data_IF_910815870736
#
_entry.id   IF_910815870736
#
_cell.length_a   1.000
_cell.length_b   1.000
_cell.length_c   1.000
_cell.angle_alpha   90.00
_cell.angle_beta   90.00
_cell.angle_gamma   90.00
#
_symmetry.space_group_name_H-M   'P 1'
#
loop_
_entity.id
_entity.type
_entity.pdbx_description
1 polymer ?
#
# COMPACT_ATOMS: atom_id res chain seq x y z
N UNK A 1 7.43 48.12 13.98
CA UNK A 1 5.97 47.30 14.53
C UNK A 1 6.63 46.37 13.87
N UNK A 2 7.15 45.36 15.21
CA UNK A 2 7.56 44.40 14.00
C UNK A 2 6.11 43.13 14.24
N UNK A 3 6.38 42.27 12.77
CA UNK A 3 5.39 41.46 12.30
C UNK A 3 5.32 40.74 13.21
N UNK A 4 4.65 39.77 13.96
CA UNK A 4 4.85 39.24 14.88
C UNK A 4 4.55 37.70 14.30
N UNK A 5 5.44 36.78 14.24
CA UNK A 5 6.16 35.43 13.62
C UNK A 5 4.78 34.89 13.61
N UNK A 6 3.69 33.99 12.88
CA UNK A 6 3.28 33.27 12.86
C UNK A 6 3.47 31.88 13.87
N UNK A 7 3.20 31.19 14.20
CA UNK A 7 3.36 30.26 15.08
C UNK A 7 3.71 28.64 14.20
N UNK A 8 3.02 29.10 12.75
CA UNK A 8 2.55 27.87 12.11
C UNK A 8 3.24 28.54 10.94
N UNK A 9 4.28 27.86 10.23
CA UNK A 9 4.96 27.67 8.78
C UNK A 9 4.31 26.97 7.79
N UNK A 10 2.78 27.64 6.70
CA UNK A 10 2.16 26.76 6.06
C UNK A 10 3.20 26.59 4.62
N UNK A 11 3.61 25.20 3.79
CA UNK A 11 4.27 25.35 2.39
C UNK A 11 3.65 24.31 1.95
N UNK A 12 2.93 24.44 0.73
CA UNK A 12 2.55 23.34 -0.44
C UNK A 12 3.37 22.69 -0.85
N UNK A 13 3.54 21.50 -0.42
CA UNK A 13 4.92 20.51 -0.79
C UNK A 13 4.71 20.07 -2.19
N UNK A 14 3.80 19.94 -2.79
CA UNK A 14 3.19 19.49 -4.02
C UNK A 14 1.85 18.85 -4.84
N UNK A 15 1.66 19.76 -5.45
CA UNK A 15 0.18 19.42 -6.33
C UNK A 15 0.29 18.22 -7.23
N UNK A 16 -0.60 17.08 -6.90
CA UNK A 16 -0.53 15.57 -7.26
C UNK A 16 -0.93 16.10 -8.87
N UNK A 17 -2.01 16.78 -9.24
CA UNK A 17 -2.24 16.84 -10.68
C UNK A 17 -1.33 17.58 -11.50
N UNK A 18 -0.50 17.66 -10.69
CA UNK A 18 0.98 19.07 -11.81
C UNK A 18 1.99 17.60 -11.60
N UNK A 19 2.34 16.76 -10.93
CA UNK A 19 2.83 15.63 -11.50
C UNK A 19 1.96 14.39 -12.44
N UNK A 20 0.97 14.66 -12.86
CA UNK A 20 0.36 14.01 -14.07
C UNK A 20 -0.49 12.47 -13.61
N UNK A 21 -1.00 13.16 -12.10
CA UNK A 21 -2.05 12.19 -11.32
C UNK A 21 -3.32 12.56 -11.92
N UNK A 22 -4.30 11.71 -12.52
CA UNK A 22 -5.57 12.14 -12.44
C UNK A 22 -6.37 12.72 -10.90
N UNK A 23 -6.66 13.63 -10.90
CA UNK A 23 -7.95 14.51 -9.86
C UNK A 23 -9.09 13.00 -9.19
N UNK A 24 -9.53 12.00 -10.11
CA UNK A 24 -10.49 11.42 -10.14
C UNK A 24 -9.59 10.04 -8.80
N UNK A 25 -8.46 9.88 -8.77
CA UNK A 25 -7.70 8.48 -8.31
C UNK A 25 -7.02 9.65 -6.65
N UNK A 26 -7.60 11.02 -6.41
CA UNK A 26 -6.96 11.89 -5.51
C UNK A 26 -7.87 11.41 -4.13
N UNK A 27 -8.35 10.52 -3.86
CA UNK A 27 -9.02 9.73 -2.84
C UNK A 27 -8.76 9.12 -1.62
N UNK A 28 -9.14 8.53 -0.91
CA UNK A 28 -8.92 8.23 0.22
C UNK A 28 -8.42 6.23 0.14
N UNK A 29 -9.11 5.85 -1.11
CA UNK A 29 -9.29 4.46 -1.38
C UNK A 29 -7.81 4.44 -2.38
N UNK A 30 -7.71 5.35 -3.41
CA UNK A 30 -6.86 5.29 -4.27
C UNK A 30 -5.00 5.85 -3.54
N UNK A 31 -5.44 7.06 -3.05
CA UNK A 31 -3.74 7.55 -2.46
C UNK A 31 -3.60 7.16 -1.16
N UNK A 32 -2.53 6.53 -0.77
CA UNK A 32 -1.54 6.56 0.16
C UNK A 32 0.06 6.89 0.80
N UNK A 33 -0.08 7.40 1.82
CA UNK A 33 0.74 8.34 2.56
C UNK A 33 1.43 7.43 3.89
N UNK A 34 2.55 6.76 3.79
CA UNK A 34 3.18 6.27 4.72
C UNK A 34 4.13 6.87 5.61
N UNK A 35 4.74 7.75 4.51
CA UNK A 35 5.59 8.52 5.48
C UNK A 35 5.71 10.09 4.73
N UNK A 36 6.88 10.57 4.87
CA UNK A 36 7.36 11.65 4.11
C UNK A 36 7.69 11.75 2.61
N UNK A 37 8.32 10.21 2.78
CA UNK A 37 9.54 9.88 1.52
C UNK A 37 8.48 9.23 0.43
N UNK A 38 7.19 9.01 0.22
CA UNK A 38 6.59 8.19 -0.55
C UNK A 38 4.84 8.48 -0.62
N UNK A 39 4.56 8.97 -1.89
CA UNK A 39 2.85 9.40 -2.00
C UNK A 39 2.86 7.56 -3.13
N UNK A 40 1.81 7.18 -3.00
CA UNK A 40 1.30 6.10 -3.47
C UNK A 40 0.31 6.02 -4.24
N UNK A 41 -0.35 6.12 -5.16
CA UNK A 41 -1.23 6.27 -6.26
C UNK A 41 -2.12 5.04 -7.02
N UNK A 42 -3.28 4.71 -7.03
CA UNK A 42 -3.65 3.57 -8.00
C UNK A 42 -4.75 4.03 -9.01
N UNK A 43 -4.03 4.17 -9.77
CA UNK A 43 -4.90 4.55 -11.25
C UNK A 43 -5.27 3.36 -11.89
N UNK A 44 -6.99 3.23 -12.14
CA UNK A 44 -7.65 1.92 -12.55
C UNK A 44 -8.02 2.41 -13.85
N UNK A 45 -7.44 3.44 -14.34
CA UNK A 45 -8.08 3.57 -16.15
C UNK A 45 -6.74 4.57 -16.45
N UNK A 46 -6.19 4.48 -17.97
CA UNK A 46 -7.06 3.44 -18.40
C UNK A 46 -6.79 2.16 -18.36
N UNK A 47 -5.36 1.88 -17.89
CA UNK A 47 -5.11 0.75 -17.10
C UNK A 47 -4.59 0.62 -15.98
N UNK A 48 -4.70 -0.48 -15.10
CA UNK A 48 -4.26 -0.48 -13.49
C UNK A 48 -3.15 -0.12 -13.47
N UNK A 49 -2.72 0.49 -12.79
CA UNK A 49 -0.89 1.01 -12.53
C UNK A 49 -1.02 1.64 -11.12
N UNK A 50 0.10 1.75 -10.22
CA UNK A 50 0.41 1.82 -8.82
C UNK A 50 1.28 3.09 -9.56
N UNK A 51 1.82 4.54 -9.10
CA UNK A 51 2.40 5.35 -9.04
C UNK A 51 3.00 5.38 -7.82
N UNK A 52 4.12 5.69 -7.81
CA UNK A 52 4.68 6.25 -6.60
C UNK A 52 5.59 7.48 -6.55
N UNK A 53 5.35 8.45 -6.19
CA UNK A 53 5.48 9.51 -6.08
C UNK A 53 6.99 9.58 -4.96
N UNK A 54 8.22 9.90 -5.39
CA UNK A 54 9.43 9.77 -4.32
C UNK A 54 9.78 11.59 -3.89
N UNK A 55 8.79 11.34 -3.02
CA UNK A 55 9.46 13.67 -2.24
C UNK A 55 10.67 13.79 -2.79
N UNK A 56 11.19 13.00 -2.93
CA UNK A 56 13.58 13.39 -3.07
C UNK A 56 13.30 13.56 -4.99
N UNK A 57 12.69 13.39 -5.50
CA UNK A 57 12.13 13.60 -7.14
C UNK A 57 11.09 13.40 -7.35
N UNK A 58 9.99 14.45 -7.23
CA UNK A 58 8.41 14.22 -7.27
C UNK A 58 8.54 14.66 -9.03
N UNK A 59 9.01 15.18 -9.26
CA UNK A 59 9.18 15.08 -10.99
C UNK A 59 8.88 14.20 -11.49
N UNK A 60 9.31 13.23 -10.80
CA UNK A 60 9.58 11.75 -11.82
C UNK A 60 9.13 10.42 -11.22
N UNK A 61 7.71 10.49 -11.39
CA UNK A 61 6.73 9.72 -10.88
C UNK A 61 7.14 8.39 -11.28
N UNK A 62 7.27 7.04 -10.74
CA UNK A 62 7.44 5.57 -11.18
C UNK A 62 5.88 5.06 -11.26
N UNK A 63 5.50 5.03 -12.64
CA UNK A 63 4.57 4.23 -12.79
C UNK A 63 4.98 2.56 -13.14
N UNK A 64 4.35 1.95 -12.33
CA UNK A 64 4.11 0.18 -12.95
C UNK A 64 3.09 -0.07 -12.77
N UNK A 65 3.11 -1.01 -14.02
CA UNK A 65 1.64 -2.05 -14.07
C UNK A 65 1.01 -3.18 -13.59
N UNK A 66 0.68 -2.62 -12.05
CA UNK A 66 0.02 -3.65 -11.06
C UNK A 66 -1.53 -3.18 -10.89
N UNK A 67 -1.72 -4.55 -11.07
CA UNK A 67 -3.39 -4.78 -10.61
C UNK A 67 -3.31 -5.28 -8.99
N UNK A 68 -3.73 -4.36 -8.08
CA UNK A 68 -4.10 -4.36 -6.85
C UNK A 68 -4.98 -3.84 -5.97
N UNK A 69 -5.83 -4.04 -5.01
CA UNK A 69 -6.95 -3.28 -4.37
C UNK A 69 -6.54 -2.58 -3.21
N UNK A 70 -5.41 -2.55 -2.84
CA UNK A 70 -4.10 -1.35 -2.14
C UNK A 70 -3.03 -1.73 -2.32
N UNK A 71 -2.35 -0.75 -2.13
CA UNK A 71 -0.56 -0.93 -2.06
C UNK A 71 -0.53 0.50 -1.11
N UNK A 72 0.51 0.11 -0.72
CA UNK A 72 1.39 0.83 0.38
C UNK A 72 2.91 0.67 0.63
N UNK A 73 3.14 1.89 -0.09
CA UNK A 73 5.40 2.14 0.40
C UNK A 73 5.50 1.89 1.46
N UNK A 74 6.45 1.16 1.61
CA UNK A 74 7.30 1.60 2.73
C UNK A 74 8.15 2.32 3.68
N UNK A 75 7.93 2.83 4.86
CA UNK A 75 8.66 4.30 5.77
C UNK A 75 9.47 4.59 5.23
N UNK A 76 10.68 3.53 5.22
CA UNK A 76 12.34 4.34 4.87
C UNK A 76 12.63 3.32 3.73
N UNK A 77 12.14 2.19 2.75
CA UNK A 77 12.90 1.43 1.78
C UNK A 77 11.68 1.52 0.50
N UNK A 78 12.37 1.33 -0.81
CA UNK A 78 12.12 1.01 -1.74
C UNK A 78 11.03 -0.45 -1.89
N UNK A 79 10.70 -0.97 -0.91
CA UNK A 79 9.44 -1.95 -0.50
C UNK A 79 8.03 -1.68 -0.78
N UNK A 80 7.13 -2.30 -1.76
CA UNK A 80 5.78 -1.73 -1.77
C UNK A 80 5.01 -3.23 -1.15
N UNK A 81 4.06 -2.71 -0.38
CA UNK A 81 3.31 -4.08 -0.06
C UNK A 81 1.89 -3.87 -0.98
N UNK A 82 1.50 -4.95 -1.45
CA UNK A 82 0.18 -5.13 -2.43
C UNK A 82 -0.67 -5.70 -1.45
N UNK A 83 -1.75 -5.73 -1.60
CA UNK A 83 -2.92 -6.49 -1.27
C UNK A 83 -4.11 -6.59 -2.81
N UNK A 84 -4.10 -7.88 -3.41
CA UNK A 84 -4.66 -7.89 -4.06
C UNK A 84 -5.85 -9.02 -3.83
N UNK A 85 -6.71 -8.86 -4.68
CA UNK A 85 -8.16 -10.53 -4.78
C UNK A 85 -7.36 -11.08 -5.65
N UNK A 86 -6.98 -12.50 -5.20
CA UNK A 86 -7.19 -14.12 -5.48
C UNK A 86 -8.22 -14.69 -5.69
N UNK A 87 -9.14 -14.72 -7.24
CA UNK A 87 -9.84 -15.52 -7.64
C UNK A 87 -9.13 -17.23 -7.38
N UNK A 88 -9.78 -17.52 -6.18
CA UNK A 88 -9.03 -18.98 -6.29
C UNK A 88 -10.10 -19.71 -7.13
N UNK A 89 -9.52 -19.72 -8.16
CA UNK A 89 -9.73 -20.99 -9.45
C UNK A 89 -10.16 -22.33 -8.38
N UNK A 90 -10.96 -23.18 -8.40
CA UNK A 90 -11.11 -24.45 -7.79
C UNK A 90 -10.47 -25.52 -8.03
N UNK A 91 -9.24 -25.50 -7.24
CA UNK A 91 -8.62 -26.43 -7.50
C UNK A 91 -7.68 -27.25 -5.82
N UNK A 92 -8.32 -28.48 -6.14
CA UNK A 92 -8.43 -29.49 -5.10
C UNK A 92 -9.08 -29.66 -3.52
N UNK A 93 -10.39 -30.53 -3.99
CA UNK A 93 -10.58 -31.86 -2.68
C UNK A 93 -10.57 -31.35 -1.24
N UNK A 94 -10.63 -29.95 -0.71
CA UNK A 94 -11.53 -29.90 0.40
C UNK A 94 -12.40 -28.59 0.47
N UNK A 95 -13.61 -29.26 0.17
CA UNK A 95 -15.11 -28.35 0.49
C UNK A 95 -14.91 -26.81 1.49
N UNK A 96 -14.26 -26.19 0.30
CA UNK A 96 -14.55 -24.31 0.80
C UNK A 96 -15.60 -24.23 -0.51
N UNK A 97 -16.12 -23.42 0.32
CA UNK A 97 -17.43 -22.51 -0.49
C UNK A 97 -17.29 -21.80 -1.64
N UNK A 98 -17.89 -21.94 -2.61
CA UNK A 98 -17.51 -21.34 -4.05
C UNK A 98 -17.69 -19.55 -3.45
N UNK A 99 -17.45 -18.88 -3.66
CA UNK A 99 -17.33 -17.22 -3.77
C UNK A 99 -16.78 -16.62 -2.75
N UNK A 100 -15.77 -17.57 -1.86
CA UNK A 100 -14.75 -16.99 -0.74
C UNK A 100 -13.57 -15.88 -1.08
N UNK A 101 -13.74 -14.40 -1.60
CA UNK A 101 -12.52 -13.86 -1.86
C UNK A 101 -11.61 -13.22 -0.56
N UNK A 102 -10.04 -14.30 -1.06
CA UNK A 102 -8.71 -14.58 0.08
C UNK A 102 -8.43 -13.16 -0.37
N UNK A 103 -7.81 -12.10 0.74
CA UNK A 103 -7.05 -10.91 0.24
C UNK A 103 -5.71 -11.66 0.16
N UNK A 104 -5.07 -11.71 -1.06
CA UNK A 104 -3.22 -11.90 -1.26
C UNK A 104 -2.40 -11.26 -0.97
N UNK A 105 -1.82 -10.88 0.36
CA UNK A 105 -0.98 -9.82 0.78
C UNK A 105 0.68 -10.14 0.02
N UNK A 106 1.30 -9.21 -0.40
CA UNK A 106 2.89 -9.00 -0.88
C UNK A 106 3.22 -8.08 -0.96
N UNK A 107 4.44 -8.43 -0.41
CA UNK A 107 5.97 -7.46 -0.37
C UNK A 107 6.73 -7.79 -1.14
N UNK A 108 7.25 -6.60 -2.28
CA UNK A 108 7.79 -6.47 -3.33
C UNK A 108 8.75 -5.54 -2.78
N UNK A 109 9.83 -6.35 -3.03
CA UNK A 109 11.35 -4.59 -3.57
C UNK A 109 11.57 -4.52 -4.61
N UNK A 110 11.34 -3.13 -4.95
CA UNK A 110 10.94 -2.39 -6.15
C UNK A 110 12.50 -2.11 -7.36
N UNK A 111 13.51 -1.85 -5.80
CA UNK A 111 14.60 -1.38 -6.67
C UNK A 111 15.63 -3.04 -6.95
N UNK A 112 14.91 -4.13 -6.25
CA UNK A 112 15.57 -5.35 -6.70
C UNK A 112 14.91 -6.55 -7.59
N UNK A 113 13.57 -5.39 -8.08
CA UNK A 113 12.40 -6.11 -8.82
C UNK A 113 12.65 -7.95 -8.54
N UNK A 114 11.95 -7.57 -7.31
CA UNK A 114 11.93 -9.16 -6.57
C UNK A 114 11.05 -9.33 -5.59
N UNK A 115 9.79 -10.36 -5.55
CA UNK A 115 8.96 -10.62 -4.51
C UNK A 115 9.89 -11.31 -3.26
N UNK A 116 9.67 -10.22 -1.75
CA UNK A 116 10.44 -10.62 -0.68
C UNK A 116 9.43 -12.05 -0.18
N UNK A 117 7.86 -11.70 0.01
CA UNK A 117 7.13 -12.15 1.25
C UNK A 117 5.68 -12.19 0.38
N UNK A 118 5.08 -13.30 0.68
CA UNK A 118 3.68 -13.54 0.42
C UNK A 118 2.45 -13.98 1.40
N UNK A 119 1.21 -13.92 1.45
CA UNK A 119 0.69 -14.53 2.35
C UNK A 119 -0.82 -14.55 2.23
N UNK A 120 -1.44 -15.83 1.94
CA UNK A 120 -2.76 -15.31 1.79
C UNK A 120 -3.58 -15.58 2.87
N UNK A 121 -4.25 -14.44 3.36
CA UNK A 121 -5.09 -14.08 4.74
C UNK A 121 -6.55 -15.39 4.47
N UNK A 122 -7.24 -15.90 5.65
CA UNK A 122 -7.75 -16.52 5.57
C UNK A 122 -9.36 -15.63 5.61
N UNK A 123 -9.21 -14.41 6.38
CA UNK A 123 -10.36 -13.91 6.30
C UNK A 123 -10.06 -11.96 5.08
N UNK A 124 -10.67 -11.52 4.99
CA UNK A 124 -10.63 -10.10 4.72
C UNK A 124 -10.16 -9.52 5.20
N UNK A 125 -8.75 -8.51 4.54
CA UNK A 125 -8.16 -7.25 5.42
C UNK A 125 -8.83 -6.15 5.00
N UNK A 126 -9.52 -5.73 5.61
CA UNK A 126 -10.28 -4.35 5.74
C UNK A 126 -9.49 -3.06 6.44
N UNK A 127 -8.85 -3.20 6.72
CA UNK A 127 -7.54 -1.94 6.81
C UNK A 127 -5.98 -2.79 7.01
N UNK A 128 -4.87 -1.51 7.27
CA UNK A 128 -3.51 -1.89 6.85
C UNK A 128 -2.57 -0.94 6.98
N UNK A 129 -1.55 -1.17 7.64
CA UNK A 129 -1.13 0.28 7.67
C UNK A 129 0.50 -0.25 7.89
N UNK A 130 1.87 0.56 7.85
CA UNK A 130 3.13 0.45 8.36
C UNK A 130 3.43 0.34 9.76
N UNK A 131 3.39 -0.36 10.81
CA UNK A 131 3.59 0.21 12.28
C UNK A 131 5.05 0.02 12.40
N UNK A 132 5.69 -0.20 11.86
CA UNK A 132 7.39 -0.13 11.48
C UNK A 132 7.92 -0.19 10.14
N UNK A 133 9.20 0.17 9.63
CA UNK A 133 9.46 -0.11 8.23
C UNK A 133 9.55 -1.62 8.21
N UNK A 134 9.51 -2.47 9.54
CA UNK A 134 9.75 -3.96 9.06
C UNK A 134 8.34 -4.84 9.64
N UNK A 135 7.25 -4.09 10.15
CA UNK A 135 5.99 -4.18 10.43
C UNK A 135 4.45 -4.58 9.76
N UNK A 136 3.87 -4.87 9.18
CA UNK A 136 2.50 -4.43 8.78
C UNK A 136 1.58 -4.54 9.81
N UNK A 137 0.30 -4.18 10.20
CA UNK A 137 -0.26 -4.10 11.04
C UNK A 137 -1.65 -4.41 10.09
N UNK A 138 -2.39 -5.62 10.30
CA UNK A 138 -3.69 -6.00 9.39
C UNK A 138 -4.31 -6.49 10.33
N UNK A 139 -5.91 -5.44 9.77
CA UNK A 139 -7.22 -5.63 10.91
C UNK A 139 -7.94 -6.21 9.41
N UNK A 140 -8.58 -7.32 10.48
CA UNK A 140 -9.77 -7.92 9.76
C UNK A 140 -11.08 -7.87 10.35
N UNK A 141 -12.34 -8.45 10.27
CA UNK A 141 -13.13 -8.22 10.90
C UNK A 141 -13.57 -8.66 12.43
N UNK A 142 -12.60 -9.43 12.51
CA UNK A 142 -12.70 -10.23 13.96
C UNK A 142 -11.24 -9.96 15.14
N UNK A 143 -9.98 -9.37 14.40
CA UNK A 143 -8.64 -9.94 14.98
C UNK A 143 -7.90 -8.64 14.00
N UNK A 144 -6.80 -8.10 14.63
CA UNK A 144 -5.40 -7.62 14.68
C UNK A 144 -4.69 -8.57 14.34
N UNK A 145 -3.64 -8.55 13.48
CA UNK A 145 -2.64 -9.10 12.93
C UNK A 145 -1.41 -8.63 12.80
N UNK A 146 0.11 -8.43 13.12
CA UNK A 146 1.14 -8.06 12.67
C UNK A 146 1.83 -8.67 11.70
N UNK A 147 1.92 -8.36 10.79
CA UNK A 147 2.94 -9.03 9.64
C UNK A 147 4.56 -8.55 9.27
N UNK A 148 5.41 -9.60 10.24
CA UNK A 148 6.63 -8.75 9.51
C UNK A 148 7.39 -8.78 8.26
N UNK A 149 8.30 -8.27 7.66
CA UNK A 149 9.17 -8.14 6.38
C UNK A 149 10.34 -8.91 6.75
N UNK A 150 10.82 -9.55 7.84
CA UNK A 150 11.70 -10.01 8.53
C UNK A 150 11.50 -11.06 9.02
N UNK A 151 11.40 -12.55 8.59
CA UNK A 151 11.38 -13.90 9.34
C UNK A 151 9.65 -14.21 9.20
N UNK A 152 9.22 -15.48 9.19
CA UNK A 152 8.45 -16.11 8.93
C UNK A 152 6.77 -16.28 9.71
N UNK A 153 7.16 -15.15 10.92
CA UNK A 153 5.50 -15.82 11.96
C UNK A 153 4.80 -14.30 11.83
N UNK A 154 3.58 -14.44 11.41
CA UNK A 154 2.33 -13.81 11.51
C UNK A 154 1.98 -13.81 12.63
N UNK A 155 2.11 -12.95 13.69
CA UNK A 155 1.71 -12.87 15.18
C UNK A 155 0.18 -12.15 15.18
N UNK A 156 -1.05 -12.89 15.88
CA UNK A 156 -2.08 -12.81 16.16
C UNK A 156 -1.49 -11.39 17.84
N UNK A 157 -2.32 -10.06 17.79
CA UNK A 157 -2.26 -8.99 18.80
C UNK A 157 -3.16 -9.87 20.06
N UNK A 158 -2.26 -10.10 21.19
CA UNK A 158 -2.96 -10.77 22.58
C UNK A 158 -4.03 -9.58 23.12
#
# INVERSE_FOLDING_TARGET
>A
MAAANAPIAMKEALTLASVGINPQFITFTHVTMESDKYICVRETAPQNSVVIIDMSMPMQPLRRPITADSALMNPNARILALKGRRLLLETSDFAQLPGTTQDHLQIFNIEMKAKIKSHQMPEQVVFWKWITPKMLGLVTQTSVYHWSIEGKILLPFP
#
